data_IF_117421979498
#
_entry.id   IF_117421979498
#
_cell.length_a   1.000
_cell.length_b   1.000
_cell.length_c   1.000
_cell.angle_alpha   90.00
_cell.angle_beta   90.00
_cell.angle_gamma   90.00
#
_symmetry.space_group_name_H-M   'P 1'
#
loop_
_entity.id
_entity.type
_entity.pdbx_description
1 polymer ?
#
# COMPACT_ATOMS: atom_id res chain seq x y z
N UNK A 1 22.63 -50.79 5.73
CA UNK A 1 23.54 -50.06 6.02
C UNK A 1 23.43 -49.44 7.01
N UNK A 2 23.62 -48.66 8.32
CA UNK A 2 23.72 -47.80 9.18
C UNK A 2 24.18 -46.62 8.19
N UNK A 3 23.54 -45.53 7.98
CA UNK A 3 24.26 -44.39 7.17
C UNK A 3 25.60 -43.68 7.65
N UNK A 4 25.81 -43.35 7.35
CA UNK A 4 27.38 -42.47 7.17
C UNK A 4 26.75 -41.61 7.97
N UNK A 5 27.75 -41.57 9.21
CA UNK A 5 27.61 -39.95 10.18
C UNK A 5 27.56 -39.28 9.77
N UNK A 6 28.53 -39.07 8.78
CA UNK A 6 29.02 -37.45 8.51
C UNK A 6 27.38 -36.93 7.53
N UNK A 7 27.29 -38.21 6.13
CA UNK A 7 25.85 -37.48 5.70
C UNK A 7 24.45 -37.24 6.54
N UNK A 8 24.39 -37.85 7.50
CA UNK A 8 23.18 -37.78 8.65
C UNK A 8 23.32 -36.56 9.17
N UNK A 9 24.34 -35.42 9.31
CA UNK A 9 24.82 -34.53 10.00
C UNK A 9 24.89 -33.32 8.85
N UNK A 10 24.98 -33.57 7.56
CA UNK A 10 24.55 -32.82 6.13
C UNK A 10 23.07 -32.61 6.41
N UNK A 11 22.63 -33.80 6.23
CA UNK A 11 21.18 -33.75 6.43
C UNK A 11 20.29 -32.61 7.00
N UNK A 12 20.74 -32.72 8.46
CA UNK A 12 20.08 -32.32 9.89
C UNK A 12 20.87 -30.47 9.58
N UNK A 13 21.97 -30.44 9.22
CA UNK A 13 22.43 -28.73 9.32
C UNK A 13 21.64 -28.16 8.27
N UNK A 14 21.12 -29.21 6.80
CA UNK A 14 20.51 -28.33 5.95
C UNK A 14 19.28 -28.47 6.34
N UNK A 15 18.55 -29.34 7.13
CA UNK A 15 16.79 -29.33 6.91
C UNK A 15 16.83 -27.99 8.34
N UNK A 16 17.82 -28.31 8.96
CA UNK A 16 17.57 -26.47 10.31
C UNK A 16 18.05 -25.58 9.72
N UNK A 17 18.94 -25.35 8.94
CA UNK A 17 19.40 -24.29 8.24
C UNK A 17 17.88 -23.46 7.29
N UNK A 18 17.38 -24.56 6.78
CA UNK A 18 16.48 -24.27 5.39
C UNK A 18 15.30 -23.69 6.63
N UNK A 19 15.36 -24.40 7.57
CA UNK A 19 13.33 -24.38 8.35
C UNK A 19 13.88 -23.10 8.99
N UNK A 20 14.62 -22.36 9.14
CA UNK A 20 15.33 -21.29 10.37
C UNK A 20 15.23 -20.18 9.47
N UNK A 21 15.71 -20.22 7.99
CA UNK A 21 15.90 -19.50 7.12
C UNK A 21 14.22 -18.84 6.50
N UNK A 22 13.82 -20.38 6.23
CA UNK A 22 12.50 -19.89 5.64
C UNK A 22 11.67 -19.25 6.47
N UNK A 23 11.36 -19.77 8.00
CA UNK A 23 10.55 -18.99 9.41
C UNK A 23 10.98 -17.67 9.21
N UNK A 24 12.18 -17.33 9.54
CA UNK A 24 12.93 -16.05 9.52
C UNK A 24 12.37 -14.87 8.56
N UNK A 25 12.64 -15.35 7.62
CA UNK A 25 12.60 -14.94 6.10
C UNK A 25 11.06 -14.18 5.71
N UNK A 26 10.73 -15.63 6.22
CA UNK A 26 8.39 -15.75 5.76
C UNK A 26 8.02 -14.35 6.63
N UNK A 27 8.54 -14.73 8.21
CA UNK A 27 7.92 -13.86 9.44
C UNK A 27 8.16 -12.51 8.84
N UNK A 28 9.74 -11.73 8.35
CA UNK A 28 9.87 -10.64 8.57
C UNK A 28 9.59 -10.10 7.27
N UNK A 29 9.09 -11.27 5.88
CA UNK A 29 8.24 -10.68 4.76
C UNK A 29 7.45 -10.33 4.90
N UNK A 30 6.54 -10.95 5.59
CA UNK A 30 4.76 -11.22 5.55
C UNK A 30 4.82 -10.00 6.30
N UNK A 31 5.65 -9.71 7.77
CA UNK A 31 5.33 -8.62 8.60
C UNK A 31 5.28 -7.39 8.04
N UNK A 32 7.09 -6.67 6.94
CA UNK A 32 7.16 -5.57 6.32
C UNK A 32 6.37 -5.75 5.34
N UNK A 33 6.18 -6.71 4.47
CA UNK A 33 4.99 -6.15 3.61
C UNK A 33 3.71 -5.85 3.80
N UNK A 34 2.83 -6.82 4.71
CA UNK A 34 1.51 -6.15 4.82
C UNK A 34 1.53 -4.74 5.93
N UNK A 35 2.71 -4.32 6.17
CA UNK A 35 2.37 -3.00 6.86
C UNK A 35 2.75 -1.68 5.85
N UNK A 36 3.88 -2.26 5.44
CA UNK A 36 4.21 -1.19 3.73
C UNK A 36 3.01 -0.96 2.91
N UNK A 37 2.41 -2.66 3.12
CA UNK A 37 1.53 -2.90 1.67
C UNK A 37 -0.05 -1.80 1.93
N UNK A 38 -0.52 -1.88 3.38
CA UNK A 38 -1.70 -1.50 4.22
C UNK A 38 -1.24 -0.21 3.81
N UNK A 39 -0.21 0.28 4.65
CA UNK A 39 0.51 2.02 4.98
C UNK A 39 -0.36 2.52 3.53
N UNK A 40 0.38 2.35 2.58
CA UNK A 40 0.24 3.00 1.14
C UNK A 40 -1.31 2.53 0.20
N UNK A 41 -1.76 1.17 0.21
CA UNK A 41 -2.91 0.99 0.06
C UNK A 41 -4.05 1.97 0.78
N UNK A 42 -3.96 2.45 1.79
CA UNK A 42 -4.88 2.79 2.34
C UNK A 42 -5.03 4.00 1.94
N UNK A 43 -3.76 5.02 2.62
CA UNK A 43 -3.62 6.21 2.02
C UNK A 43 -3.46 6.50 0.13
N UNK A 44 -3.28 5.81 -0.40
CA UNK A 44 -3.83 5.96 -2.33
C UNK A 44 -5.19 5.77 -1.93
N UNK A 45 -6.16 4.90 -1.35
CA UNK A 45 -7.48 4.75 -1.48
C UNK A 45 -7.95 5.71 -0.77
N UNK A 46 -7.43 6.69 0.11
CA UNK A 46 -8.19 7.82 0.97
C UNK A 46 -7.89 8.72 -0.11
N UNK A 47 -7.27 9.07 -1.05
CA UNK A 47 -6.73 10.21 -1.80
C UNK A 47 -7.74 9.65 -2.98
N UNK A 48 -7.90 8.50 -3.32
CA UNK A 48 -8.56 8.20 -4.63
C UNK A 48 -10.08 8.69 -4.39
N UNK A 49 -10.37 7.78 -3.23
CA UNK A 49 -12.20 8.59 -2.49
C UNK A 49 -12.07 10.22 -2.39
N UNK A 50 -11.15 10.82 -2.05
CA UNK A 50 -10.88 12.24 -1.98
C UNK A 50 -11.48 13.13 -3.47
N UNK A 51 -10.01 12.57 -4.43
CA UNK A 51 -10.44 12.94 -5.72
C UNK A 51 -11.77 12.95 -5.96
N UNK A 52 -12.69 11.73 -6.13
CA UNK A 52 -13.54 11.55 -6.69
C UNK A 52 -14.85 12.72 -5.99
N UNK A 53 -14.45 12.61 -4.44
CA UNK A 53 -15.55 13.80 -4.25
C UNK A 53 -15.29 15.06 -4.41
N UNK A 54 -14.28 14.96 -4.89
CA UNK A 54 -13.71 16.74 -5.61
C UNK A 54 -14.29 16.87 -7.13
N UNK A 55 -14.06 15.86 -7.96
CA UNK A 55 -14.75 15.60 -9.28
C UNK A 55 -16.59 15.71 -9.27
N UNK A 56 -17.02 15.29 -8.33
CA UNK A 56 -18.34 15.12 -8.01
C UNK A 56 -18.91 16.46 -7.95
N UNK A 57 -17.98 17.23 -6.72
CA UNK A 57 -18.91 18.24 -6.20
C UNK A 57 -18.78 19.14 -7.45
N UNK A 58 -17.44 19.31 -8.27
CA UNK A 58 -17.13 20.44 -9.09
C UNK A 58 -18.16 20.20 -10.24
N UNK A 59 -18.35 18.99 -10.69
CA UNK A 59 -19.42 19.02 -11.61
C UNK A 59 -20.91 19.24 -11.20
N UNK A 60 -20.70 19.44 -9.78
CA UNK A 60 -22.47 20.29 -9.56
C UNK A 60 -22.26 21.17 -9.57
N UNK A 61 -20.99 22.48 -9.93
CA UNK A 61 -21.05 23.77 -10.32
C UNK A 61 -21.46 24.68 -9.55
N UNK A 62 -21.83 24.14 -8.30
CA UNK A 62 -23.05 24.80 -7.27
C UNK A 62 -21.53 25.51 -6.24
N UNK A 63 -20.40 24.84 -5.86
CA UNK A 63 -19.76 25.30 -4.93
C UNK A 63 -18.26 25.71 -5.26
N UNK A 64 -17.93 26.66 -4.48
CA UNK A 64 -16.80 27.27 -5.00
C UNK A 64 -15.32 26.54 -4.31
N UNK A 65 -14.57 26.00 -5.09
CA UNK A 65 -12.97 25.31 -5.16
C UNK A 65 -12.90 25.15 -3.60
N UNK A 66 -13.09 26.43 -2.81
CA UNK A 66 -12.52 26.68 -1.20
C UNK A 66 -13.62 25.92 -0.42
N UNK A 67 -15.06 25.85 -1.02
CA UNK A 67 -15.90 25.21 -0.29
C UNK A 67 -15.62 23.71 -0.51
N UNK A 68 -15.39 23.66 -1.23
CA UNK A 68 -15.08 21.88 -1.62
C UNK A 68 -14.03 20.87 -1.14
N UNK A 69 -12.78 22.11 -1.45
CA UNK A 69 -11.51 22.02 -0.09
C UNK A 69 -11.82 21.50 1.13
N UNK A 70 -12.66 22.80 1.69
CA UNK A 70 -13.11 22.54 3.08
C UNK A 70 -13.82 21.17 3.61
N UNK A 71 -15.12 20.96 2.51
CA UNK A 71 -15.88 19.62 2.92
C UNK A 71 -15.10 18.42 2.60
N UNK A 72 -14.04 18.50 1.73
CA UNK A 72 -13.45 17.48 1.32
C UNK A 72 -11.86 16.73 2.53
N UNK A 73 -11.81 17.97 2.93
CA UNK A 73 -10.53 18.00 4.09
C UNK A 73 -9.63 17.87 2.98
N UNK A 74 -9.47 19.06 1.74
CA UNK A 74 -8.28 18.85 1.35
C UNK A 74 -7.76 20.21 0.47
N UNK A 75 -6.75 20.56 0.04
CA UNK A 75 -6.11 22.07 -0.34
C UNK A 75 -7.09 22.85 -1.74
N UNK A 76 -7.38 23.71 -1.56
CA UNK A 76 -8.08 24.32 -2.64
C UNK A 76 -7.37 24.47 -3.86
N UNK A 77 -5.73 24.47 -3.74
CA UNK A 77 -4.71 23.92 -4.92
C UNK A 77 -5.31 22.81 -5.25
N UNK A 78 -5.15 21.96 -4.89
CA UNK A 78 -5.26 19.94 -5.34
C UNK A 78 -7.23 20.60 -5.98
N UNK A 79 -7.72 21.10 -5.65
CA UNK A 79 -9.31 21.02 -5.99
C UNK A 79 -9.18 21.82 -7.92
N UNK A 80 -8.59 22.94 -7.43
CA UNK A 80 -8.17 23.63 -8.95
C UNK A 80 -7.20 22.94 -9.84
N UNK A 81 -6.50 21.88 -9.18
CA UNK A 81 -5.62 21.65 -9.93
C UNK A 81 -6.48 20.19 -11.09
N UNK A 82 -7.47 19.71 -10.40
CA UNK A 82 -8.55 18.64 -10.44
C UNK A 82 -9.53 19.16 -11.31
N UNK A 83 -10.07 20.03 -11.21
CA UNK A 83 -10.79 20.87 -12.05
C UNK A 83 -10.19 21.33 -13.62
N UNK A 84 -8.83 22.21 -13.56
CA UNK A 84 -8.15 22.00 -14.86
C UNK A 84 -8.22 20.68 -15.23
N UNK A 85 -7.98 19.94 -14.46
CA UNK A 85 -7.69 17.98 -15.55
C UNK A 85 -8.91 17.93 -16.25
N UNK A 86 -10.25 17.98 -15.52
CA UNK A 86 -11.38 18.05 -16.57
C UNK A 86 -11.83 18.34 -17.18
N UNK A 87 -11.42 19.93 -17.24
CA UNK A 87 -11.34 20.78 -18.43
C UNK A 87 -10.40 20.47 -19.66
N UNK A 88 -9.58 19.94 -19.89
CA UNK A 88 -8.21 19.65 -20.76
C UNK A 88 -8.89 17.94 -20.99
N UNK A 89 -9.95 17.34 -20.73
CA UNK A 89 -10.30 15.70 -21.12
C UNK A 89 -11.39 16.52 -21.74
#
# INVERSE_FOLDING_TARGET
>A
MPGNIVDTWIEEGFQKGFQIGFQIGSQIGFQIGSQIGFQIGFQRGVQHVRTLAVRNLLAQGVLTPEQIAEIVGTEPSRVREIARSLSSS
#
